data_IF_207221074922
#
_entry.id   IF_207221074922
#
_cell.length_a   1.000
_cell.length_b   1.000
_cell.length_c   1.000
_cell.angle_alpha   90.00
_cell.angle_beta   90.00
_cell.angle_gamma   90.00
#
_symmetry.space_group_name_H-M   'P 1'
#
loop_
_entity.id
_entity.type
_entity.pdbx_description
1 polymer ?
#
# COMPACT_ATOMS: atom_id res chain seq x y z
N UNK A 1 -8.12 15.13 1.54
CA UNK A 1 -9.42 15.11 1.07
C UNK A 1 -9.80 15.24 0.07
N UNK A 2 -9.14 16.40 -0.63
CA UNK A 2 -10.00 16.23 -2.10
C UNK A 2 -8.46 15.34 -2.84
N UNK A 3 -7.70 14.82 -2.54
CA UNK A 3 -6.56 14.11 -2.50
C UNK A 3 -6.99 12.86 -3.04
N UNK A 4 -7.98 12.22 -2.32
CA UNK A 4 -8.32 10.95 -2.68
C UNK A 4 -9.33 11.08 -3.66
N UNK A 5 -9.92 12.21 -3.94
CA UNK A 5 -10.91 12.10 -5.10
C UNK A 5 -9.96 11.97 -6.28
N UNK A 6 -8.91 12.49 -6.06
CA UNK A 6 -8.03 12.87 -7.25
C UNK A 6 -7.15 11.72 -7.62
N UNK A 7 -6.87 10.79 -6.36
CA UNK A 7 -6.67 9.62 -6.57
C UNK A 7 -7.17 8.51 -7.15
N UNK A 8 -8.22 8.57 -6.82
CA UNK A 8 -9.38 7.65 -7.67
C UNK A 8 -9.11 7.42 -9.13
N UNK A 9 -9.26 9.42 -9.29
CA UNK A 9 -9.39 9.78 -11.22
C UNK A 9 -8.27 9.31 -11.72
N UNK A 10 -6.88 9.64 -11.09
CA UNK A 10 -5.41 8.64 -11.20
C UNK A 10 -5.38 7.24 -11.35
N UNK A 11 -5.77 6.63 -10.55
CA UNK A 11 -6.08 4.96 -11.39
C UNK A 11 -6.89 4.90 -12.26
N UNK A 12 -8.64 5.23 -12.26
CA UNK A 12 -8.86 5.17 -13.05
C UNK A 12 -8.13 5.35 -14.70
N UNK A 13 -7.93 6.55 -14.43
CA UNK A 13 -6.87 7.09 -15.90
C UNK A 13 -5.57 5.61 -16.19
N UNK A 14 -5.21 5.43 -15.48
CA UNK A 14 -4.07 4.38 -15.46
C UNK A 14 -4.28 3.15 -15.68
N UNK A 15 -5.35 2.79 -15.55
CA UNK A 15 -6.31 1.50 -15.75
C UNK A 15 -6.41 1.74 -17.16
N UNK A 16 -7.52 2.42 -17.82
CA UNK A 16 -7.80 2.77 -18.95
C UNK A 16 -6.54 2.98 -19.64
N UNK A 17 -5.82 3.56 -19.35
CA UNK A 17 -4.29 3.52 -20.02
C UNK A 17 -3.27 2.69 -20.81
N UNK A 18 -3.77 1.40 -19.47
CA UNK A 18 -3.18 0.16 -19.70
C UNK A 18 -2.85 -0.62 -20.84
N UNK A 19 -2.19 -1.01 -21.03
CA UNK A 19 -1.79 -2.37 -22.02
C UNK A 19 -2.94 -3.38 -21.44
N UNK A 20 -2.92 -3.61 -20.43
CA UNK A 20 -3.72 -5.33 -20.13
C UNK A 20 -5.38 -4.73 -20.10
N UNK A 21 -5.95 -3.36 -19.95
CA UNK A 21 -6.76 -3.29 -20.32
C UNK A 21 -7.23 -2.81 -21.70
N UNK A 22 -6.43 -2.11 -22.30
CA UNK A 22 -7.17 -2.10 -24.24
C UNK A 22 -6.94 -3.67 -24.56
N UNK A 23 -6.26 -4.52 -24.22
CA UNK A 23 -6.15 -5.69 -24.65
C UNK A 23 -7.21 -6.93 -24.51
N UNK A 24 -7.52 -6.91 -22.65
CA UNK A 24 -8.36 -8.17 -22.19
C UNK A 24 -9.83 -7.78 -21.88
N UNK A 25 -10.08 -6.22 -21.66
CA UNK A 25 -11.13 -5.46 -20.85
C UNK A 25 -11.89 -4.74 -21.25
N UNK A 26 -11.56 -4.40 -22.71
CA UNK A 26 -11.79 -3.12 -23.46
C UNK A 26 -13.56 -3.01 -23.71
N UNK A 27 -13.71 -1.98 -23.00
CA UNK A 27 -15.75 -1.66 -22.75
C UNK A 27 -16.09 -2.23 -21.25
N UNK A 28 -15.28 -3.02 -20.67
CA UNK A 28 -15.66 -3.73 -19.28
C UNK A 28 -15.27 -2.36 -18.52
N UNK A 29 -16.65 -2.65 -17.55
CA UNK A 29 -16.34 -1.48 -16.09
C UNK A 29 -15.29 -1.74 -15.65
N UNK A 30 -14.93 -0.35 -14.92
CA UNK A 30 -13.65 -0.20 -13.90
C UNK A 30 -14.62 -0.35 -12.47
N UNK A 31 -14.18 -1.26 -12.10
CA UNK A 31 -14.35 -1.30 -10.34
C UNK A 31 -13.50 -0.85 -9.39
N UNK A 32 -13.42 0.21 -8.73
CA UNK A 32 -12.59 0.50 -7.81
C UNK A 32 -13.29 0.40 -6.28
N UNK A 33 -12.26 -0.93 -5.04
CA UNK A 33 -12.65 -1.46 -4.18
C UNK A 33 -11.98 -0.26 -3.28
N UNK A 34 -12.84 0.17 -2.09
CA UNK A 34 -12.56 1.47 -1.03
C UNK A 34 -12.82 0.47 -0.35
N UNK A 35 -11.90 -0.07 0.99
CA UNK A 35 -11.77 -0.51 2.23
C UNK A 35 -12.95 0.80 3.36
N UNK A 36 -13.21 0.16 4.50
CA UNK A 36 -13.92 1.07 4.98
C UNK A 36 -13.27 2.50 6.18
N UNK A 37 -12.21 2.07 5.34
CA UNK A 37 -11.14 3.33 6.47
C UNK A 37 -11.89 4.84 6.56
N UNK A 38 -12.16 5.39 7.82
CA UNK A 38 -12.23 6.77 7.84
C UNK A 38 -12.09 8.00 6.77
N UNK A 39 -11.05 7.84 6.39
CA UNK A 39 -10.43 8.49 5.02
C UNK A 39 -11.29 8.31 4.13
N UNK A 40 -11.71 7.66 3.78
CA UNK A 40 -12.34 7.37 2.58
C UNK A 40 -14.15 7.55 2.63
N UNK A 41 -14.55 8.23 3.69
CA UNK A 41 -15.85 8.20 4.06
C UNK A 41 -16.85 9.43 3.15
N UNK A 42 -15.89 9.86 1.96
CA UNK A 42 -16.94 10.93 1.02
C UNK A 42 -16.18 11.03 0.02
N UNK A 43 -15.23 9.99 -0.32
CA UNK A 43 -15.13 9.32 -1.35
C UNK A 43 -16.20 9.52 -2.56
N UNK A 44 -16.88 8.68 -2.86
CA UNK A 44 -18.22 8.47 -3.78
C UNK A 44 -18.73 9.71 -3.76
N UNK A 45 -19.09 10.55 -2.79
CA UNK A 45 -19.61 12.20 -2.99
C UNK A 45 -18.82 12.76 -4.13
N UNK A 46 -17.34 12.46 -3.92
CA UNK A 46 -16.45 13.86 -4.43
C UNK A 46 -15.92 12.98 -5.87
N UNK A 47 -15.94 11.95 -6.46
CA UNK A 47 -15.37 11.26 -6.95
C UNK A 47 -15.88 11.76 -8.24
N UNK A 48 -15.35 12.20 -9.30
CA UNK A 48 -15.69 12.32 -10.93
C UNK A 48 -16.48 10.76 -11.49
N UNK A 49 -17.83 10.86 -12.20
CA UNK A 49 -18.47 9.57 -12.53
C UNK A 49 -18.28 9.40 -13.45
N UNK A 50 -17.75 8.26 -13.52
CA UNK A 50 -17.65 7.56 -15.43
C UNK A 50 -18.78 7.10 -15.48
N UNK A 51 -19.06 7.03 -16.94
CA UNK A 51 -20.64 5.96 -17.41
C UNK A 51 -19.93 4.07 -16.90
N UNK A 52 -18.60 4.11 -17.20
CA UNK A 52 -18.13 2.67 -17.64
C UNK A 52 -16.96 2.47 -15.91
N UNK A 53 -17.34 3.24 -15.10
CA UNK A 53 -16.90 3.04 -13.71
C UNK A 53 -17.48 2.82 -12.38
N UNK A 54 -17.51 1.84 -11.61
CA UNK A 54 -18.20 1.43 -10.31
C UNK A 54 -17.12 1.77 -8.97
N UNK A 55 -17.23 2.71 -7.85
CA UNK A 55 -17.14 2.51 -6.67
C UNK A 55 -17.82 1.46 -5.48
N UNK A 56 -17.20 0.57 -5.17
CA UNK A 56 -17.63 -0.82 -4.37
C UNK A 56 -17.14 -0.65 -3.11
N UNK A 57 -17.99 -0.20 -1.69
CA UNK A 57 -17.08 0.38 -0.74
C UNK A 57 -17.40 -1.15 0.38
N UNK A 58 -16.28 -1.69 0.58
CA UNK A 58 -16.60 -2.89 1.28
C UNK A 58 -17.33 -2.73 3.17
N UNK A 59 -17.86 -3.51 3.26
CA UNK A 59 -18.52 -3.64 4.72
C UNK A 59 -17.68 -3.52 5.77
N UNK A 60 -17.71 -3.09 6.40
CA UNK A 60 -16.62 -2.84 8.31
C UNK A 60 -15.90 -4.29 8.63
N UNK A 61 -14.90 -4.49 8.40
CA UNK A 61 -14.02 -5.79 8.93
C UNK A 61 -14.06 -7.11 7.91
N UNK A 62 -13.81 -6.27 7.06
CA UNK A 62 -13.60 -7.38 5.26
C UNK A 62 -12.77 -7.14 4.89
N UNK A 63 -11.63 -7.23 5.63
CA UNK A 63 -10.15 -7.57 4.99
C UNK A 63 -10.02 -8.81 3.63
N UNK A 64 -10.81 -9.78 4.16
CA UNK A 64 -10.86 -10.79 3.22
C UNK A 64 -11.53 -10.42 1.90
N UNK A 65 -12.00 -9.52 1.25
CA UNK A 65 -12.53 -8.85 0.32
C UNK A 65 -11.96 -8.11 -0.02
N UNK A 66 -10.19 -7.27 0.20
CA UNK A 66 -9.87 -6.22 0.27
C UNK A 66 -8.71 -7.09 -0.77
N UNK A 67 -8.38 -6.60 -2.14
CA UNK A 67 -7.45 -7.64 -2.89
C UNK A 67 -5.91 -7.13 -2.42
N UNK A 68 -5.65 -5.75 -2.38
CA UNK A 68 -4.78 -4.88 -1.70
C UNK A 68 -3.93 -6.06 -0.69
N UNK A 69 -4.43 -6.43 0.40
CA UNK A 69 -4.25 -7.15 1.25
C UNK A 69 -3.25 -8.38 0.94
N UNK A 70 -3.87 -9.29 -0.18
CA UNK A 70 -2.89 -10.14 -0.37
C UNK A 70 -1.67 -9.89 -1.07
N UNK A 71 -1.38 -8.87 -2.03
CA UNK A 71 -0.05 -7.84 -2.25
C UNK A 71 0.78 -7.59 -1.12
N UNK A 72 0.01 -6.90 0.10
CA UNK A 72 0.24 -6.29 1.25
C UNK A 72 1.12 -7.74 1.85
N UNK A 73 0.35 -9.23 1.86
CA UNK A 73 0.31 -10.11 2.58
C UNK A 73 2.11 -10.49 2.19
N UNK A 74 2.23 -10.78 0.59
CA UNK A 74 3.59 -11.37 0.09
C UNK A 74 4.53 -10.07 0.66
N UNK A 75 4.48 -9.19 0.36
CA UNK A 75 5.73 -8.10 0.61
C UNK A 75 5.64 -8.08 2.43
N UNK A 76 4.90 -8.05 3.63
CA UNK A 76 5.01 -8.79 4.84
C UNK A 76 5.56 -9.54 5.28
N UNK A 77 5.92 -10.84 4.11
CA UNK A 77 6.29 -11.91 4.67
C UNK A 77 7.22 -11.88 3.88
N UNK A 78 7.81 -11.24 2.94
CA UNK A 78 9.25 -10.82 2.59
C UNK A 78 9.79 -9.89 3.42
N UNK A 79 8.97 -8.88 4.16
CA UNK A 79 10.28 -8.00 4.83
C UNK A 79 10.54 -8.79 6.26
N UNK A 80 9.59 -9.61 6.86
CA UNK A 80 9.70 -10.20 7.61
C UNK A 80 11.06 -11.47 7.85
N UNK A 81 11.15 -11.68 6.76
CA UNK A 81 12.22 -12.65 5.96
C UNK A 81 13.47 -12.50 6.63
N UNK A 82 13.11 -11.09 5.76
CA UNK A 82 14.91 -10.53 5.96
C UNK A 82 15.13 -9.93 7.27
N UNK A 83 14.22 -9.35 8.10
CA UNK A 83 14.35 -8.88 9.52
C UNK A 83 14.38 -10.09 10.63
N UNK A 84 14.59 -11.03 10.05
CA UNK A 84 14.52 -12.25 11.08
C UNK A 84 16.46 -12.54 10.97
N UNK A 85 16.89 -12.37 9.72
CA UNK A 85 18.40 -12.10 9.89
C UNK A 85 18.83 -11.13 10.80
N UNK A 86 18.36 -9.72 10.86
CA UNK A 86 18.99 -8.94 11.31
C UNK A 86 18.39 -8.63 12.96
N UNK A 87 17.75 -9.92 13.31
CA UNK A 87 16.83 -10.38 14.29
C UNK A 87 17.60 -9.32 15.57
N UNK A 88 18.52 -9.73 16.26
CA UNK A 88 19.51 -8.90 17.24
C UNK A 88 19.28 -7.55 17.03
N UNK A 89 19.84 -7.17 16.21
CA UNK A 89 19.65 -5.29 15.48
C UNK A 89 17.86 -4.83 16.06
N UNK A 90 17.29 -5.85 15.33
CA UNK A 90 16.08 -5.10 15.49
C UNK A 90 15.61 -4.86 16.73
N UNK A 91 16.04 -6.51 17.96
CA UNK A 91 15.34 -6.16 19.18
C UNK A 91 16.35 -5.32 20.41
N UNK A 92 17.37 -4.53 19.27
CA UNK A 92 18.64 -3.78 20.16
C UNK A 92 18.19 -2.66 20.23
N UNK A 93 18.04 -2.26 21.83
CA UNK A 93 17.45 -1.14 22.72
C UNK A 93 18.13 0.24 23.38
N UNK A 94 19.77 -0.46 22.82
CA UNK A 94 21.15 0.25 23.18
C UNK A 94 20.85 2.06 22.74
N UNK A 95 21.44 2.30 23.72
CA UNK A 95 21.31 3.91 23.30
C UNK A 95 23.01 4.53 22.47
N UNK A 96 23.32 3.39 21.99
CA UNK A 96 24.32 3.27 21.43
C UNK A 96 24.38 3.70 19.63
N UNK A 97 25.42 3.82 19.52
CA UNK A 97 25.22 4.22 17.92
C UNK A 97 24.96 3.22 17.03
N UNK A 98 24.16 3.48 15.57
CA UNK A 98 23.92 2.47 14.73
C UNK A 98 24.67 1.67 13.73
N UNK A 99 24.96 1.39 12.92
CA UNK A 99 25.57 0.24 11.44
C UNK A 99 26.18 1.57 11.26
N UNK A 100 25.38 2.81 11.20
CA UNK A 100 26.17 3.77 10.53
C UNK A 100 27.33 4.71 11.34
N UNK A 101 27.42 4.76 12.69
CA UNK A 101 28.16 4.89 13.78
C UNK A 101 26.82 6.13 14.36
N UNK A 102 25.75 6.52 14.07
CA UNK A 102 25.09 7.76 14.40
C UNK A 102 24.25 7.35 15.62
N UNK A 103 23.99 8.00 16.28
CA UNK A 103 23.34 8.18 17.90
C UNK A 103 22.22 8.52 17.13
N UNK A 104 20.80 7.41 17.12
CA UNK A 104 19.54 8.11 16.49
C UNK A 104 18.73 7.76 17.51
N UNK A 105 17.23 7.91 17.34
CA UNK A 105 15.89 6.98 18.21
C UNK A 105 16.33 5.89 18.08
N UNK A 106 15.92 5.25 18.90
CA UNK A 106 15.21 3.71 18.58
C UNK A 106 14.61 3.45 17.09
N UNK A 107 13.53 4.37 17.38
CA UNK A 107 12.38 4.42 16.21
C UNK A 107 12.40 4.87 14.91
N UNK A 108 13.84 5.54 15.03
CA UNK A 108 14.71 5.95 13.32
C UNK A 108 15.28 4.82 13.09
N UNK A 109 16.17 4.13 14.03
CA UNK A 109 17.20 3.42 14.12
C UNK A 109 16.06 1.64 13.70
N UNK A 110 14.79 1.51 13.62
CA UNK A 110 14.02 0.49 13.29
C UNK A 110 13.32 0.59 11.61
N UNK A 111 12.89 2.14 11.21
CA UNK A 111 12.84 2.83 10.44
C UNK A 111 13.67 2.06 9.31
N UNK A 112 15.04 2.60 9.61
CA UNK A 112 16.29 2.33 8.98
C UNK A 112 16.09 0.73 8.63
N UNK A 113 15.95 -0.15 9.57
CA UNK A 113 16.07 -1.62 8.88
C UNK A 113 14.99 -2.13 8.14
N UNK A 114 13.50 -1.53 8.73
CA UNK A 114 12.52 -1.72 7.91
C UNK A 114 12.49 -1.09 6.58
N UNK A 115 13.02 -0.45 6.22
CA UNK A 115 13.98 0.13 4.94
C UNK A 115 14.16 -0.71 4.24
N UNK A 116 15.90 -0.75 5.10
CA UNK A 116 16.74 -1.64 4.06
C UNK A 116 15.85 -3.20 3.88
N UNK A 117 15.41 -3.68 4.65
CA UNK A 117 14.57 -5.17 4.55
C UNK A 117 13.74 -4.96 3.65
N UNK A 118 12.71 -3.87 3.27
CA UNK A 118 12.04 -3.44 1.81
C UNK A 118 12.93 -3.33 0.88
N UNK A 119 14.08 -2.83 1.10
CA UNK A 119 14.76 -2.50 -0.34
C UNK A 119 15.79 -3.45 -1.27
N UNK A 120 15.92 -4.70 0.23
CA UNK A 120 17.30 -5.84 -0.20
C UNK A 120 16.71 -6.59 -1.52
N UNK A 121 15.67 -6.91 -1.67
CA UNK A 121 15.13 -7.71 -3.14
C UNK A 121 14.88 -6.65 -4.27
N UNK A 122 14.60 -5.42 -4.24
CA UNK A 122 14.17 -4.60 -5.49
C UNK A 122 15.16 -4.88 -6.07
N UNK A 123 15.17 -5.78 -6.79
CA UNK A 123 16.00 -5.82 -8.44
C UNK A 123 15.54 -4.96 -9.44
#
# INVERSE_FOLDING_TARGET
MDTDAAFVEEIYEAVKSSQEYSKYYQDRMVVIVLDNAPAHRQTEERVTKHADMELLRLGPYSPMCNPIEACFSVLKAHIKTELAIYREEVCDRARGPDHNGEVVSIAERQMRLLESAAKSNMK
#
